data_IF_641380782445
#
_entry.id   IF_641380782445
#
_cell.length_a   1.000
_cell.length_b   1.000
_cell.length_c   1.000
_cell.angle_alpha   90.00
_cell.angle_beta   90.00
_cell.angle_gamma   90.00
#
_symmetry.space_group_name_H-M   'P 1'
#
loop_
_entity.id
_entity.type
_entity.pdbx_description
1 polymer ?
#
# COMPACT_ATOMS: atom_id res chain seq x y z
N UNK A 1 22.10 -30.81 -0.11
CA UNK A 1 21.06 -29.68 -0.01
C UNK A 1 21.29 -28.87 -0.56
N UNK A 2 20.43 -28.63 -1.56
CA UNK A 2 20.80 -27.69 -2.53
C UNK A 2 21.45 -26.05 -2.21
N UNK A 3 21.99 -25.54 -2.43
CA UNK A 3 22.28 -24.22 -1.93
C UNK A 3 21.23 -23.45 -2.45
N UNK A 4 20.36 -23.17 -3.23
CA UNK A 4 19.63 -22.43 -3.89
C UNK A 4 17.63 -22.84 -3.65
N UNK A 5 17.67 -23.11 -2.98
CA UNK A 5 15.98 -24.02 -2.34
C UNK A 5 16.11 -22.95 -1.22
N UNK A 6 15.98 -21.37 -1.69
CA UNK A 6 14.96 -20.44 -0.34
C UNK A 6 13.90 -20.82 0.18
N UNK A 7 14.14 -21.01 1.98
CA UNK A 7 13.18 -21.47 2.13
C UNK A 7 11.96 -20.48 2.86
N UNK A 8 13.04 -19.20 2.90
CA UNK A 8 12.07 -17.83 3.57
C UNK A 8 12.11 -16.92 3.06
N UNK A 9 11.09 -16.01 3.07
CA UNK A 9 11.42 -14.61 2.82
C UNK A 9 11.20 -13.51 3.52
N UNK A 10 12.03 -12.06 3.42
CA UNK A 10 11.67 -11.58 4.58
C UNK A 10 11.02 -9.79 3.69
N UNK A 11 9.82 -9.87 3.76
CA UNK A 11 9.26 -8.53 3.40
C UNK A 11 9.20 -7.36 4.17
N UNK A 12 9.76 -6.40 3.11
CA UNK A 12 10.16 -5.09 3.81
C UNK A 12 9.19 -3.99 3.28
N UNK A 13 8.78 -2.65 4.05
CA UNK A 13 7.78 -1.68 3.99
C UNK A 13 8.97 -0.15 4.43
N UNK A 14 8.85 0.42 2.96
CA UNK A 14 9.78 1.56 3.49
C UNK A 14 10.87 1.20 4.38
N UNK A 15 12.16 -0.02 4.62
CA UNK A 15 13.25 -0.18 5.14
C UNK A 15 12.59 -0.76 6.51
N UNK A 16 11.83 -1.52 6.90
CA UNK A 16 10.57 -1.80 8.04
C UNK A 16 10.80 -3.59 7.91
N UNK A 17 10.55 -4.16 8.35
CA UNK A 17 10.12 -5.69 8.41
C UNK A 17 8.78 -5.74 8.41
N UNK A 18 7.77 -6.23 7.60
CA UNK A 18 6.67 -6.94 7.50
C UNK A 18 6.59 -7.93 8.56
N UNK A 19 6.49 -8.53 9.37
CA UNK A 19 6.68 -9.39 10.50
C UNK A 19 5.10 -10.26 9.47
N UNK A 20 5.51 -11.72 10.12
CA UNK A 20 4.42 -12.93 9.70
C UNK A 20 4.82 -12.88 8.06
N UNK A 21 5.13 -12.24 7.33
CA UNK A 21 5.13 -12.64 6.06
C UNK A 21 6.22 -13.36 5.38
N UNK A 22 6.17 -14.61 5.61
CA UNK A 22 7.40 -15.44 5.12
C UNK A 22 7.47 -16.42 3.60
N UNK A 23 6.54 -16.33 2.97
CA UNK A 23 6.02 -16.70 1.90
C UNK A 23 6.59 -16.12 0.83
N UNK A 24 6.89 -16.64 -0.18
CA UNK A 24 7.21 -15.85 -1.59
C UNK A 24 6.18 -14.71 -2.15
N UNK A 25 5.13 -15.09 -2.07
CA UNK A 25 4.09 -14.08 -2.05
C UNK A 25 3.50 -13.04 -0.97
N UNK A 26 3.47 -11.95 -1.02
CA UNK A 26 3.16 -10.41 0.01
C UNK A 26 1.72 -10.57 0.05
N UNK A 27 0.56 -11.16 1.19
CA UNK A 27 -0.83 -11.22 0.96
C UNK A 27 -1.20 -9.69 2.04
N UNK A 28 -1.85 -8.69 1.23
CA UNK A 28 -2.13 -7.39 2.43
C UNK A 28 -3.39 -7.63 2.17
N UNK A 29 -4.24 -7.85 3.42
CA UNK A 29 -5.56 -7.91 3.73
C UNK A 29 -6.03 -6.48 3.95
N UNK A 30 -7.24 -6.00 3.63
CA UNK A 30 -7.49 -4.78 3.99
C UNK A 30 -6.90 -3.17 3.76
N UNK A 31 -6.88 -3.61 1.88
CA UNK A 31 -6.42 -2.22 1.97
C UNK A 31 -6.25 -0.89 2.17
N UNK A 32 -5.60 0.01 2.00
CA UNK A 32 -5.59 1.34 2.72
C UNK A 32 -4.51 2.30 2.37
N UNK A 33 -5.02 3.40 2.17
CA UNK A 33 -3.94 4.45 1.99
C UNK A 33 -2.42 4.04 2.38
N UNK A 34 -2.66 3.45 3.87
CA UNK A 34 -1.09 3.70 4.43
C UNK A 34 -0.28 2.51 3.95
N UNK A 35 -0.95 1.46 3.14
CA UNK A 35 0.14 0.64 2.23
C UNK A 35 0.61 1.08 0.96
N UNK A 36 0.17 2.40 0.88
CA UNK A 36 1.49 3.11 -0.27
C UNK A 36 2.58 2.90 0.41
N UNK A 37 3.81 2.99 -0.13
CA UNK A 37 5.19 2.68 0.04
C UNK A 37 6.44 1.89 -0.74
N UNK A 38 7.74 2.02 -0.53
CA UNK A 38 8.45 1.28 -1.15
C UNK A 38 9.01 -0.04 -0.66
N UNK A 39 8.16 -1.21 -1.75
CA UNK A 39 8.52 -2.92 -1.06
C UNK A 39 9.44 -2.92 -1.89
N UNK A 40 10.06 -4.38 -0.68
CA UNK A 40 11.33 -5.04 -1.09
C UNK A 40 10.95 -6.43 -0.64
N UNK A 41 11.83 -7.44 -1.17
CA UNK A 41 12.07 -8.77 -0.32
C UNK A 41 13.45 -9.31 -0.52
N UNK A 42 13.71 -9.42 0.79
CA UNK A 42 15.27 -9.54 0.85
C UNK A 42 14.81 -11.32 1.27
N UNK A 43 15.87 -11.80 1.07
CA UNK A 43 16.27 -13.55 1.26
C UNK A 43 17.53 -13.76 1.51
N UNK A 44 17.72 -14.17 3.12
CA UNK A 44 18.48 -15.09 3.69
C UNK A 44 19.29 -16.17 2.40
N UNK A 45 20.59 -16.03 2.11
CA UNK A 45 21.83 -16.77 1.08
C UNK A 45 22.76 -16.85 2.11
N UNK A 46 22.94 -18.03 2.41
CA UNK A 46 24.14 -18.74 3.67
C UNK A 46 23.65 -17.10 4.31
N UNK A 47 25.57 -16.75 4.88
CA UNK A 47 25.79 -15.70 5.51
C UNK A 47 25.18 -14.30 4.89
N UNK A 48 24.56 -14.00 4.01
CA UNK A 48 24.53 -13.30 3.23
C UNK A 48 22.62 -12.71 3.37
N UNK A 49 22.17 -11.30 3.11
CA UNK A 49 20.93 -10.88 2.43
C UNK A 49 20.69 -10.78 1.38
N UNK A 50 20.57 -11.13 0.22
CA UNK A 50 20.03 -10.61 -1.36
C UNK A 50 18.82 -9.61 -1.02
N UNK A 51 18.80 -8.83 -1.47
CA UNK A 51 17.69 -7.92 -1.68
C UNK A 51 17.44 -7.57 -3.03
N UNK A 52 15.62 -7.83 -3.27
CA UNK A 52 15.28 -7.21 -4.76
C UNK A 52 15.44 -6.11 -4.60
N UNK A 53 15.11 -5.79 -6.44
CA UNK A 53 14.63 -4.41 -6.51
C UNK A 53 13.56 -3.67 -6.06
N UNK A 54 13.40 -2.01 -5.40
CA UNK A 54 12.48 -1.50 -4.76
C UNK A 54 11.22 -1.29 -6.16
N UNK A 55 9.91 -1.67 -5.27
CA UNK A 55 8.68 -2.07 -6.00
C UNK A 55 7.80 -0.36 -5.35
N UNK A 56 7.63 0.29 -5.71
CA UNK A 56 7.07 1.66 -5.25
C UNK A 56 5.49 1.28 -5.41
N UNK A 57 4.76 0.96 -4.29
CA UNK A 57 3.37 0.96 -4.82
C UNK A 57 2.34 2.61 -3.82
N UNK A 58 1.31 2.53 -4.98
CA UNK A 58 0.30 4.52 -4.67
C UNK A 58 -0.73 3.78 -4.02
N UNK A 59 -1.54 3.43 -3.00
CA UNK A 59 -3.24 2.88 -2.90
C UNK A 59 -3.69 4.49 -2.49
N UNK A 60 -4.64 4.78 -3.56
CA UNK A 60 -5.28 5.95 -3.96
C UNK A 60 -6.83 6.13 -2.98
N UNK A 61 -7.32 6.31 -2.28
CA UNK A 61 -8.69 5.93 -1.80
C UNK A 61 -9.50 7.24 -2.52
N UNK A 62 -10.85 6.54 -3.48
CA UNK A 62 -11.70 7.23 -3.93
C UNK A 62 -12.85 7.40 -3.16
N UNK A 63 -13.05 8.67 -2.27
CA UNK A 63 -13.51 9.36 -1.24
C UNK A 63 -15.03 9.46 -1.88
N UNK A 64 -15.51 8.19 -0.93
CA UNK A 64 -17.27 8.43 -1.57
C UNK A 64 -17.67 8.94 -0.61
N UNK A 65 -18.22 10.64 -0.83
CA UNK A 65 -18.21 11.51 0.56
C UNK A 65 -19.60 10.28 1.02
N UNK A 66 -19.85 9.77 2.31
CA UNK A 66 -20.93 9.50 3.06
C UNK A 66 -21.07 10.81 3.77
N UNK A 67 -22.00 11.38 3.05
CA UNK A 67 -23.09 12.83 4.39
C UNK A 67 -23.70 11.72 5.54
N UNK A 68 -23.07 11.65 6.37
CA UNK A 68 -23.76 11.04 7.77
C UNK A 68 -24.83 11.76 7.82
N UNK A 69 -25.26 13.02 7.29
CA UNK A 69 -26.17 14.04 7.39
C UNK A 69 -27.46 14.16 6.83
N UNK A 70 -28.57 14.52 6.78
CA UNK A 70 -30.08 14.25 5.93
C UNK A 70 -29.91 15.67 5.20
N UNK A 71 -28.46 16.16 4.95
CA UNK A 71 -28.88 17.40 4.67
C UNK A 71 -27.45 18.07 3.99
N UNK A 72 -27.20 17.86 2.48
CA UNK A 72 -26.88 18.42 1.93
C UNK A 72 -27.21 19.71 0.75
N UNK A 73 -26.82 20.66 1.24
CA UNK A 73 -27.62 21.99 0.56
C UNK A 73 -26.37 22.84 -0.48
N UNK A 74 -26.84 22.12 -1.99
CA UNK A 74 -26.00 23.24 -3.02
C UNK A 74 -26.91 24.48 -3.30
N UNK A 75 -26.45 25.73 -2.85
CA UNK A 75 -27.17 26.93 -3.87
C UNK A 75 -26.39 27.04 -4.28
N UNK A 76 -26.98 27.61 -5.85
CA UNK A 76 -26.25 28.40 -6.99
C UNK A 76 -26.91 29.67 -7.24
N UNK A 77 -26.01 30.51 -6.86
CA UNK A 77 -27.08 32.04 -6.78
C UNK A 77 -26.90 32.08 -8.45
N UNK A 78 -27.96 33.18 -8.62
CA UNK A 78 -28.07 33.53 -10.12
C UNK A 78 -27.93 34.70 -9.95
N UNK A 79 -26.89 34.75 -10.47
CA UNK A 79 -26.31 36.41 -11.22
C UNK A 79 -27.31 37.66 -11.65
N UNK A 80 -28.06 38.48 -11.08
CA UNK A 80 -28.98 38.79 -11.87
C UNK A 80 -28.44 40.28 -12.55
N UNK A 81 -28.29 40.21 -13.82
CA UNK A 81 -28.06 41.45 -14.36
C UNK A 81 -28.86 42.57 -14.67
N UNK A 82 -29.04 43.47 -13.68
CA UNK A 82 -30.31 44.52 -13.42
C UNK A 82 -29.54 45.71 -14.85
N UNK A 83 -31.22 45.51 -15.62
CA UNK A 83 -31.00 46.33 -16.59
C UNK A 83 -31.23 47.98 -16.39
#
# INVERSE_FOLDING_TARGET
>A
TDPTTVTSYIWMKDKMVIFNQSGRILQIGNVSINNTGNYSCNIPQNNYLVTSNYLYITVTSHGVAIFSSAMLVIAAGMLSLMQ
#
